data_IF_938461049060
#
_entry.id   IF_938461049060
#
_cell.length_a   1.000
_cell.length_b   1.000
_cell.length_c   1.000
_cell.angle_alpha   90.00
_cell.angle_beta   90.00
_cell.angle_gamma   90.00
#
_symmetry.space_group_name_H-M   'P 1'
#
loop_
_entity.id
_entity.type
_entity.pdbx_description
1 polymer ?
#
# COMPACT_ATOMS: atom_id res chain seq x y z
N UNK A 1 37.63 4.16 -8.74
CA UNK A 1 37.24 3.76 -7.02
C UNK A 1 37.76 4.90 -6.71
N UNK A 2 36.71 6.04 -6.02
CA UNK A 2 36.46 6.71 -5.00
C UNK A 2 36.15 6.45 -3.76
N UNK A 3 37.08 5.77 -3.40
CA UNK A 3 36.02 5.77 -1.62
C UNK A 3 35.36 6.92 -1.10
N UNK A 4 34.06 6.45 -0.92
CA UNK A 4 33.44 7.44 -0.28
C UNK A 4 34.11 7.72 1.23
N UNK A 5 34.37 9.15 1.54
CA UNK A 5 35.01 9.03 2.73
C UNK A 5 34.26 9.85 3.68
N UNK A 6 33.45 8.72 4.90
CA UNK A 6 33.05 9.13 5.76
C UNK A 6 33.50 9.96 6.84
N UNK A 7 32.54 11.34 6.98
CA UNK A 7 33.65 12.12 7.59
C UNK A 7 32.39 12.38 9.19
N UNK A 8 33.49 12.19 10.14
CA UNK A 8 33.19 12.94 11.52
C UNK A 8 32.05 14.28 11.48
N UNK A 9 31.12 14.29 12.50
CA UNK A 9 30.39 15.73 12.40
C UNK A 9 31.04 16.66 12.92
N UNK A 10 31.28 17.76 11.86
CA UNK A 10 31.84 19.04 11.78
C UNK A 10 32.46 19.80 13.24
N UNK A 11 31.60 19.43 14.37
CA UNK A 11 31.36 19.76 15.43
C UNK A 11 32.15 18.89 16.65
N UNK A 12 33.01 17.62 16.26
CA UNK A 12 33.48 16.29 16.69
C UNK A 12 35.08 16.21 16.13
N UNK A 13 35.67 17.74 16.44
CA UNK A 13 37.67 17.01 16.35
C UNK A 13 37.77 17.98 14.85
N UNK A 14 38.55 18.51 14.60
CA UNK A 14 38.94 19.66 13.75
C UNK A 14 40.12 18.54 13.37
N UNK A 15 40.91 18.17 14.10
CA UNK A 15 42.19 17.47 13.54
C UNK A 15 42.08 15.99 13.22
N UNK A 16 41.04 15.19 13.01
CA UNK A 16 40.58 14.02 12.04
C UNK A 16 39.24 13.69 11.68
N UNK A 17 38.99 14.19 10.61
CA UNK A 17 37.84 14.43 10.20
C UNK A 17 37.02 13.35 9.50
N UNK A 18 38.19 12.43 9.08
CA UNK A 18 38.05 11.14 8.58
C UNK A 18 37.78 9.93 9.33
N UNK A 19 37.06 8.99 9.39
CA UNK A 19 36.15 7.89 9.99
C UNK A 19 37.50 6.63 9.28
N UNK A 20 38.22 6.07 10.30
CA UNK A 20 39.53 4.53 9.86
C UNK A 20 38.17 3.90 9.46
N UNK A 21 38.91 2.58 9.21
CA UNK A 21 37.71 0.98 9.05
C UNK A 21 36.81 0.94 10.31
N UNK A 22 37.55 1.00 11.71
CA UNK A 22 36.91 0.77 12.92
C UNK A 22 35.52 1.49 12.98
N UNK A 23 35.90 2.96 13.01
CA UNK A 23 34.49 3.91 12.75
C UNK A 23 33.74 3.70 11.59
N UNK A 24 33.84 3.42 10.36
CA UNK A 24 32.93 3.27 9.13
C UNK A 24 32.20 2.04 9.71
N UNK A 25 32.70 0.52 10.35
CA UNK A 25 32.02 -0.37 11.03
C UNK A 25 30.98 -0.01 11.88
N UNK A 26 31.25 0.87 13.10
CA UNK A 26 30.66 1.03 14.11
C UNK A 26 29.31 2.07 13.73
N UNK A 27 29.49 3.08 12.13
CA UNK A 27 28.58 3.56 11.76
C UNK A 27 27.73 2.74 11.18
N UNK A 28 27.91 1.86 10.66
CA UNK A 28 27.53 0.88 10.00
C UNK A 28 26.44 0.19 10.51
N UNK A 29 26.89 -0.20 12.13
CA UNK A 29 26.10 -0.78 13.63
C UNK A 29 25.15 -0.05 13.28
N UNK A 30 25.34 1.23 13.81
CA UNK A 30 24.53 1.82 14.06
C UNK A 30 23.51 1.98 13.21
N UNK A 31 23.38 2.19 12.16
CA UNK A 31 22.75 2.45 10.65
C UNK A 31 21.81 0.91 11.36
N UNK A 32 22.26 0.09 11.07
CA UNK A 32 21.98 -1.49 10.79
C UNK A 32 20.84 -1.98 11.77
N UNK A 33 21.42 -1.29 13.19
CA UNK A 33 20.45 -1.46 14.30
C UNK A 33 18.90 -0.90 14.03
N UNK A 34 19.66 0.70 14.15
CA UNK A 34 18.20 1.58 13.52
C UNK A 34 17.45 1.10 12.94
N UNK A 35 17.79 0.73 11.68
CA UNK A 35 16.66 -0.35 10.45
C UNK A 35 15.93 -1.43 11.62
N UNK A 36 16.50 -2.02 12.08
CA UNK A 36 15.64 -3.04 12.73
C UNK A 36 14.80 -2.41 14.45
N UNK A 37 15.29 -1.90 14.81
CA UNK A 37 14.41 -0.76 15.77
C UNK A 37 12.94 0.27 15.39
N UNK A 38 13.77 0.68 14.30
CA UNK A 38 12.13 1.27 13.29
C UNK A 38 12.04 0.23 13.03
N UNK A 39 11.86 -0.63 12.36
CA UNK A 39 10.88 -1.96 11.93
C UNK A 39 9.72 -2.56 13.54
N UNK A 40 10.80 -2.55 14.75
CA UNK A 40 9.75 -3.00 16.08
C UNK A 40 9.15 -2.07 16.39
N UNK A 41 9.63 -1.03 16.48
CA UNK A 41 9.03 -0.13 17.59
C UNK A 41 8.48 1.39 16.98
N UNK A 42 8.52 1.25 15.35
CA UNK A 42 8.53 1.98 14.35
C UNK A 42 9.30 3.80 14.82
N UNK A 43 9.74 4.57 13.27
CA UNK A 43 10.55 5.88 13.67
C UNK A 43 10.08 6.32 14.93
N UNK A 44 8.82 7.23 15.43
CA UNK A 44 8.81 8.54 16.62
C UNK A 44 8.82 7.71 17.52
N UNK A 45 8.52 6.12 18.03
CA UNK A 45 8.41 5.89 19.04
C UNK A 45 10.22 5.30 19.59
N UNK A 46 11.10 5.08 18.64
CA UNK A 46 12.71 4.71 18.72
C UNK A 46 13.33 6.15 18.91
N UNK A 47 13.91 5.99 20.36
CA UNK A 47 14.64 6.99 20.75
C UNK A 47 16.33 6.66 20.51
N UNK A 48 17.41 8.19 20.47
CA UNK A 48 18.81 7.53 20.16
C UNK A 48 19.08 7.19 21.43
N UNK A 49 18.78 6.84 22.30
CA UNK A 49 19.30 6.15 23.61
C UNK A 49 19.04 4.62 23.51
N UNK A 50 18.19 4.22 23.02
CA UNK A 50 17.69 2.90 22.36
C UNK A 50 18.48 2.78 21.38
N UNK A 51 18.76 3.64 20.19
CA UNK A 51 19.78 3.03 19.04
C UNK A 51 21.38 2.89 19.84
N UNK A 52 21.78 3.72 21.07
CA UNK A 52 23.07 3.48 21.40
C UNK A 52 22.97 2.43 22.28
N UNK A 53 22.26 1.81 22.93
CA UNK A 53 22.22 0.99 24.31
C UNK A 53 22.15 -0.52 22.81
N UNK A 54 20.99 -0.92 21.47
CA UNK A 54 21.28 -1.51 20.92
C UNK A 54 22.73 -1.91 20.02
N UNK A 55 23.19 -0.64 19.41
CA UNK A 55 24.31 -0.81 18.95
C UNK A 55 25.97 -0.84 19.98
N UNK A 56 25.40 -0.73 20.85
CA UNK A 56 26.11 -1.30 22.08
C UNK A 56 27.39 0.02 22.21
N UNK A 57 26.98 1.06 21.96
CA UNK A 57 27.88 2.51 21.75
C UNK A 57 26.97 3.79 22.78
N UNK A 58 27.84 4.22 23.17
CA UNK A 58 28.26 5.40 24.49
C UNK A 58 26.36 6.57 23.25
N UNK A 59 26.14 7.35 24.34
CA UNK A 59 25.37 8.58 23.60
C UNK A 59 26.27 9.31 22.57
N UNK A 60 27.52 9.56 23.65
CA UNK A 60 28.60 10.77 23.02
C UNK A 60 29.47 10.58 21.38
N UNK A 61 28.96 8.78 21.71
CA UNK A 61 29.85 7.86 20.37
C UNK A 61 28.63 8.17 19.46
N UNK A 62 27.62 7.68 19.43
CA UNK A 62 26.68 7.71 18.27
C UNK A 62 26.48 9.20 17.89
N UNK A 63 26.51 10.29 18.83
CA UNK A 63 26.33 11.50 18.25
C UNK A 63 27.95 12.31 17.43
N UNK A 64 28.76 11.60 17.66
CA UNK A 64 30.29 11.55 16.55
C UNK A 64 29.87 10.99 15.24
N UNK A 65 28.76 10.16 15.01
CA UNK A 65 28.28 9.80 13.68
C UNK A 65 27.40 10.61 13.45
N UNK A 66 26.12 10.39 13.84
CA UNK A 66 24.67 11.21 13.70
C UNK A 66 24.33 12.33 14.75
N UNK A 67 23.67 13.15 14.26
CA UNK A 67 23.11 14.68 14.67
C UNK A 67 21.89 13.68 15.67
N UNK A 68 20.97 12.69 15.32
CA UNK A 68 20.07 12.49 15.95
C UNK A 68 19.48 11.02 15.18
N UNK A 69 18.33 10.95 15.32
CA UNK A 69 18.00 9.57 14.52
C UNK A 69 17.23 10.21 13.33
N UNK A 70 17.02 11.22 13.48
CA UNK A 70 16.75 11.58 11.51
C UNK A 70 17.51 11.55 10.96
N UNK A 71 18.91 12.13 11.13
CA UNK A 71 19.88 11.78 9.98
C UNK A 71 20.11 10.14 10.01
N UNK A 72 19.99 9.48 10.76
CA UNK A 72 20.05 7.93 10.44
C UNK A 72 19.19 7.63 9.43
N UNK A 73 17.73 8.13 9.53
CA UNK A 73 16.70 7.74 8.81
C UNK A 73 16.92 8.12 7.32
N UNK A 74 17.23 9.53 7.13
CA UNK A 74 17.72 9.63 5.85
C UNK A 74 18.90 9.36 5.35
N UNK A 75 19.95 9.07 6.12
CA UNK A 75 20.50 7.84 5.48
C UNK A 75 20.20 6.34 5.01
N UNK A 76 19.70 5.93 5.77
CA UNK A 76 18.64 4.54 5.06
C UNK A 76 17.92 4.94 4.34
N UNK A 77 17.23 6.00 4.17
CA UNK A 77 16.48 6.69 2.90
C UNK A 77 17.10 6.76 1.57
N UNK A 78 18.67 7.36 1.54
CA UNK A 78 19.36 7.42 0.75
C UNK A 78 19.86 6.05 0.20
N UNK A 79 20.67 5.02 1.11
CA UNK A 79 20.68 3.56 0.07
C UNK A 79 19.93 2.94 -0.21
N UNK A 80 18.42 3.19 0.36
CA UNK A 80 17.19 2.35 -0.15
C UNK A 80 16.80 2.85 -1.47
N UNK A 81 17.03 4.71 -1.64
CA UNK A 81 16.66 4.84 -3.15
C UNK A 81 17.55 5.39 -4.16
N UNK A 82 18.82 4.54 -3.20
CA UNK A 82 20.12 4.69 -3.83
C UNK A 82 20.51 3.41 -4.71
N UNK A 83 19.65 2.19 -4.28
CA UNK A 83 19.52 0.85 -4.67
C UNK A 83 18.29 0.83 -5.83
N UNK A 84 17.34 1.74 -5.28
CA UNK A 84 15.69 1.89 -6.25
C UNK A 84 16.51 2.27 -7.89
N UNK A 85 17.38 3.44 -7.57
CA UNK A 85 17.39 4.39 -8.53
C UNK A 85 18.81 3.56 -9.68
N UNK A 86 19.17 2.96 -9.19
CA UNK A 86 20.30 1.42 -9.59
C UNK A 86 19.39 0.98 -10.57
N UNK A 87 18.42 0.20 -9.81
CA UNK A 87 17.33 -1.00 -10.73
C UNK A 87 16.71 0.00 -12.03
N UNK A 88 15.95 1.01 -11.67
CA UNK A 88 15.37 1.70 -12.85
C UNK A 88 16.38 2.04 -13.68
N UNK A 89 17.44 2.54 -13.66
CA UNK A 89 18.45 2.73 -14.47
C UNK A 89 19.42 1.46 -15.36
N UNK A 90 19.33 0.54 -15.01
CA UNK A 90 19.43 -0.58 -15.41
C UNK A 90 18.50 -1.41 -16.19
N UNK A 91 17.95 -0.97 -16.17
CA UNK A 91 16.05 -1.88 -16.93
C UNK A 91 16.98 -1.74 -18.29
N UNK A 92 16.76 -2.86 -18.98
CA UNK A 92 16.81 -2.46 -20.73
C UNK A 92 15.39 -1.95 -21.22
N UNK A 93 15.56 -1.88 -22.94
CA UNK A 93 14.31 -1.66 -23.30
C UNK A 93 13.16 -2.58 -22.99
N UNK A 94 12.18 -1.56 -22.64
CA UNK A 94 10.46 -1.81 -22.77
C UNK A 94 10.42 -2.37 -24.14
N UNK A 95 8.75 -2.85 -24.57
CA UNK A 95 8.08 -3.20 -25.19
C UNK A 95 7.25 -4.29 -25.71
N UNK A 96 6.56 -4.79 -26.51
CA UNK A 96 5.64 -5.93 -27.01
C UNK A 96 6.37 -6.74 -27.56
N UNK A 97 7.60 -7.32 -26.88
CA UNK A 97 8.86 -8.15 -27.44
C UNK A 97 9.03 -8.85 -26.19
N UNK A 98 10.14 -10.49 -26.81
CA UNK A 98 10.10 -11.05 -25.72
C UNK A 98 11.41 -10.59 -25.14
N UNK A 99 12.65 -10.04 -25.19
CA UNK A 99 13.60 -8.98 -24.54
C UNK A 99 12.79 -7.92 -23.43
N UNK A 100 11.71 -7.19 -24.03
CA UNK A 100 11.10 -6.19 -23.49
C UNK A 100 10.21 -6.76 -22.20
N UNK A 101 9.64 -7.85 -22.33
CA UNK A 101 9.22 -8.86 -21.27
C UNK A 101 10.46 -9.27 -20.19
N UNK A 102 10.97 -9.48 -20.54
CA UNK A 102 12.12 -10.59 -19.63
C UNK A 102 12.56 -9.25 -18.73
N UNK A 103 13.21 -7.93 -19.35
CA UNK A 103 13.57 -6.33 -18.55
C UNK A 103 12.46 -6.18 -18.02
N UNK A 104 11.32 -6.18 -18.69
CA UNK A 104 9.97 -5.89 -17.37
C UNK A 104 10.01 -7.05 -16.08
N UNK A 105 9.91 -8.49 -16.41
CA UNK A 105 10.20 -9.43 -15.06
C UNK A 105 11.65 -9.01 -14.09
N UNK A 106 12.64 -8.81 -14.98
CA UNK A 106 14.09 -8.53 -14.41
C UNK A 106 14.02 -7.14 -13.00
N UNK A 107 13.54 -6.49 -13.88
CA UNK A 107 13.27 -5.24 -12.92
C UNK A 107 11.94 -5.56 -11.56
N UNK A 108 10.94 -6.12 -12.21
CA UNK A 108 10.20 -6.43 -11.20
C UNK A 108 10.86 -7.72 -9.88
N UNK A 109 11.80 -8.34 -9.87
CA UNK A 109 12.56 -8.98 -9.65
C UNK A 109 13.97 -8.68 -8.34
N UNK A 110 14.76 -7.68 -9.06
CA UNK A 110 15.11 -6.41 -8.72
C UNK A 110 14.86 -5.67 -7.32
N UNK A 111 13.40 -5.38 -7.72
CA UNK A 111 12.69 -4.42 -6.97
C UNK A 111 11.99 -5.15 -5.84
N UNK A 112 11.82 -5.92 -6.00
CA UNK A 112 11.06 -7.22 -4.55
C UNK A 112 12.29 -7.25 -3.64
N UNK A 113 13.53 -7.54 -4.39
CA UNK A 113 14.75 -7.65 -3.63
C UNK A 113 14.98 -6.72 -2.87
N UNK A 114 14.74 -5.49 -3.47
CA UNK A 114 15.22 -3.65 -2.68
C UNK A 114 14.54 -3.50 -1.61
N UNK A 115 13.02 -4.37 -1.72
CA UNK A 115 12.05 -3.77 -1.20
C UNK A 115 12.10 -5.18 0.28
N UNK A 116 12.22 -5.99 0.21
CA UNK A 116 12.62 -7.00 1.46
C UNK A 116 13.96 -6.97 2.01
N UNK A 117 14.98 -5.84 1.81
CA UNK A 117 16.04 -5.53 2.36
C UNK A 117 16.08 -4.39 2.87
N UNK A 118 14.60 -3.51 2.46
CA UNK A 118 14.38 -2.56 3.17
C UNK A 118 13.08 -2.05 3.59
N UNK A 119 12.41 -3.06 3.52
CA UNK A 119 11.00 -3.28 3.64
C UNK A 119 10.52 -2.33 4.92
N UNK A 120 11.80 -2.18 6.15
CA UNK A 120 11.05 -1.49 7.57
C UNK A 120 10.82 0.41 7.07
N UNK A 121 11.95 0.47 5.71
CA UNK A 121 11.56 1.90 5.02
C UNK A 121 10.46 2.38 4.47
N UNK A 122 10.34 1.18 3.77
CA UNK A 122 8.73 1.41 2.87
C UNK A 122 7.36 1.35 4.21
N UNK A 123 7.33 0.88 4.71
CA UNK A 123 6.40 0.70 6.27
C UNK A 123 6.39 1.88 6.61
N UNK A 124 7.22 2.62 6.92
CA UNK A 124 7.89 3.61 7.79
C UNK A 124 7.47 4.75 7.31
N UNK A 125 7.79 4.92 6.04
CA UNK A 125 7.62 6.08 5.04
C UNK A 125 5.98 6.24 5.06
N UNK A 126 5.07 5.81 4.60
CA UNK A 126 3.93 6.23 4.88
C UNK A 126 3.42 6.91 6.29
N UNK A 127 4.01 6.43 7.04
CA UNK A 127 3.82 7.10 8.58
C UNK A 127 4.67 8.18 8.49
N UNK A 128 5.39 8.25 8.40
CA UNK A 128 6.86 9.73 8.32
C UNK A 128 6.26 10.50 7.14
N UNK A 129 5.57 10.41 6.37
CA UNK A 129 4.84 11.78 5.28
C UNK A 129 3.58 11.68 5.91
N UNK A 130 3.05 10.97 6.41
CA UNK A 130 1.82 11.59 7.11
C UNK A 130 1.89 12.36 8.00
N UNK A 131 2.99 12.66 8.50
CA UNK A 131 3.26 13.64 9.53
C UNK A 131 4.45 14.77 9.64
N UNK A 132 3.74 15.77 9.79
CA UNK A 132 4.75 17.33 9.50
C UNK A 132 6.13 16.88 10.52
N UNK A 133 7.92 16.42 9.38
CA UNK A 133 8.33 16.07 9.96
C UNK A 133 9.75 16.69 8.79
N UNK A 134 11.20 17.09 9.35
CA UNK A 134 11.92 17.46 8.85
C UNK A 134 12.63 16.28 7.52
N UNK A 135 12.04 15.26 7.67
CA UNK A 135 12.19 13.93 6.52
C UNK A 135 11.09 14.11 5.48
N UNK A 136 10.37 14.55 5.61
CA UNK A 136 9.27 14.23 5.02
C UNK A 136 9.52 15.13 3.00
N UNK A 137 9.73 16.29 3.15
CA UNK A 137 10.58 17.04 1.57
C UNK A 137 11.51 16.30 1.53
N UNK A 138 12.09 15.38 2.07
CA UNK A 138 13.24 14.52 1.55
C UNK A 138 12.48 13.30 0.59
N UNK A 139 11.06 12.48 1.40
CA UNK A 139 10.90 11.56 1.30
C UNK A 139 10.23 12.01 -0.36
N UNK A 140 9.39 12.94 -0.29
CA UNK A 140 8.77 13.79 -1.60
C UNK A 140 9.68 14.14 -2.70
N UNK A 141 10.82 14.41 -2.69
CA UNK A 141 11.61 14.68 -3.31
C UNK A 141 12.19 13.52 -4.07
N UNK A 142 12.42 12.02 -3.30
CA UNK A 142 12.81 11.10 -3.45
C UNK A 142 11.89 10.49 -4.78
N UNK A 143 10.70 10.34 -4.10
CA UNK A 143 9.83 9.63 -5.06
C UNK A 143 9.27 10.21 -5.80
N UNK A 144 9.31 11.60 -6.16
CA UNK A 144 9.17 12.32 -7.49
C UNK A 144 10.66 12.41 -8.41
N UNK A 145 11.45 12.38 -8.01
CA UNK A 145 12.54 11.90 -8.78
C UNK A 145 12.61 10.36 -9.31
N UNK A 146 12.38 9.51 -8.57
CA UNK A 146 12.03 7.81 -9.01
C UNK A 146 11.00 7.91 -10.25
N UNK A 147 10.31 8.50 -9.69
CA UNK A 147 8.45 8.35 -10.83
C UNK A 147 9.30 8.72 -12.33
N UNK A 148 9.99 10.06 -11.58
CA UNK A 148 9.95 10.85 -13.41
C UNK A 148 10.85 9.68 -13.92
N UNK A 149 11.86 8.87 -13.47
CA UNK A 149 13.17 8.62 -13.82
C UNK A 149 12.30 7.46 -14.95
N UNK A 150 11.11 6.57 -14.14
CA UNK A 150 10.53 5.37 -14.35
C UNK A 150 9.16 5.91 -15.73
N UNK A 151 8.91 6.89 -15.44
CA UNK A 151 8.34 8.06 -16.46
C UNK A 151 8.89 7.90 -17.64
N UNK A 152 10.12 8.21 -17.84
CA UNK A 152 10.86 8.53 -19.21
C UNK A 152 11.10 7.05 -19.64
N UNK A 153 11.26 6.52 -18.74
CA UNK A 153 11.75 4.69 -19.17
C UNK A 153 10.14 4.38 -19.86
N UNK A 154 9.33 4.69 -19.63
CA UNK A 154 7.84 4.08 -20.23
C UNK A 154 7.90 4.92 -21.40
N UNK A 155 7.72 6.34 -21.73
CA UNK A 155 7.71 7.19 -22.72
C UNK A 155 8.37 6.56 -23.85
N UNK A 156 10.24 6.48 -23.47
CA UNK A 156 11.00 5.83 -24.80
C UNK A 156 10.53 4.44 -25.08
N UNK A 157 8.97 3.74 -24.11
CA UNK A 157 8.61 2.66 -25.35
C UNK A 157 7.66 2.77 -26.03
N UNK A 158 7.41 3.81 -25.84
CA UNK A 158 6.06 4.02 -27.37
C UNK A 158 4.69 3.15 -26.20
N UNK A 159 4.51 3.66 -25.50
CA UNK A 159 3.14 3.13 -24.71
C UNK A 159 1.61 3.62 -25.68
N UNK A 160 0.78 2.44 -25.38
CA UNK A 160 -0.38 2.34 -26.24
C UNK A 160 -1.19 3.45 -25.49
N UNK A 161 -1.72 4.65 -25.82
CA UNK A 161 -2.53 5.23 -25.35
C UNK A 161 -2.52 5.62 -23.91
N UNK A 162 -1.67 5.27 -22.95
CA UNK A 162 -1.17 5.64 -21.65
C UNK A 162 -0.46 6.79 -21.42
N UNK A 163 -0.50 7.28 -21.04
CA UNK A 163 -0.20 8.87 -20.59
C UNK A 163 1.29 8.20 -19.32
N UNK A 164 2.83 8.48 -19.75
CA UNK A 164 4.09 7.55 -19.19
C UNK A 164 4.41 8.06 -17.38
N UNK A 165 3.39 9.05 -16.94
CA UNK A 165 3.70 9.81 -15.68
C UNK A 165 2.80 9.27 -14.86
N UNK A 166 1.47 8.72 -15.77
CA UNK A 166 0.26 7.62 -14.78
C UNK A 166 0.58 6.36 -14.76
N UNK A 167 1.01 5.60 -15.97
CA UNK A 167 1.85 4.33 -16.21
C UNK A 167 2.98 4.10 -14.80
N UNK A 168 3.97 5.25 -15.08
CA UNK A 168 4.70 4.96 -13.63
C UNK A 168 4.24 5.07 -12.59
N UNK A 169 2.99 6.06 -12.30
CA UNK A 169 2.05 5.94 -10.79
C UNK A 169 1.74 4.82 -10.49
N UNK A 170 0.76 3.73 -11.64
CA UNK A 170 0.19 2.78 -11.08
C UNK A 170 0.94 2.01 -10.80
N UNK A 171 2.33 1.72 -12.07
CA UNK A 171 3.21 0.50 -12.15
C UNK A 171 4.12 0.84 -10.18
N UNK A 172 4.28 1.77 -9.79
CA UNK A 172 4.45 2.03 -8.50
C UNK A 172 4.07 1.78 -7.59
N UNK A 173 2.77 2.31 -7.99
CA UNK A 173 1.41 2.05 -6.84
C UNK A 173 1.11 0.53 -6.48
N UNK A 174 1.30 -0.34 -7.17
CA UNK A 174 0.81 -1.63 -7.36
C UNK A 174 1.97 -2.86 -6.90
N UNK A 175 3.14 -2.00 -7.78
CA UNK A 175 4.15 -2.89 -7.09
C UNK A 175 4.58 -2.77 -5.50
N UNK A 176 4.47 -1.86 -5.54
CA UNK A 176 4.91 -1.29 -3.74
C UNK A 176 4.07 -2.22 -3.06
N UNK A 177 2.61 -1.94 -3.40
CA UNK A 177 1.61 -2.81 -2.82
C UNK A 177 1.36 -4.23 -2.62
N UNK A 178 1.41 -4.89 -3.66
CA UNK A 178 1.93 -6.21 -3.68
C UNK A 178 2.98 -6.91 -2.97
N UNK A 179 4.31 -6.21 -2.85
CA UNK A 179 5.31 -6.34 -2.16
C UNK A 179 4.82 -6.70 -0.65
N UNK A 180 4.18 -5.09 -0.34
CA UNK A 180 4.00 -4.84 1.09
C UNK A 180 2.66 -6.03 1.45
N UNK A 181 2.36 -6.79 0.49
CA UNK A 181 1.46 -8.30 0.99
C UNK A 181 2.40 -9.65 1.53
N UNK A 182 2.97 -9.48 0.06
CA UNK A 182 4.31 -10.73 0.47
C UNK A 182 5.04 -10.24 1.79
N UNK A 183 5.41 -9.47 2.61
CA UNK A 183 6.05 -8.86 3.55
C UNK A 183 5.29 -9.01 4.20
N UNK A 184 4.12 -8.71 4.66
CA UNK A 184 3.11 -9.21 6.01
C UNK A 184 2.21 -10.00 6.03
N UNK A 185 2.83 -10.89 4.89
CA UNK A 185 1.68 -12.11 4.98
C UNK A 185 0.52 -12.46 4.78
N UNK A 186 -0.19 -11.43 3.78
CA UNK A 186 -1.35 -11.23 3.13
C UNK A 186 -1.10 -11.69 1.72
N UNK A 187 -0.50 -12.71 1.43
CA UNK A 187 -0.28 -13.16 0.19
C UNK A 187 -0.78 -14.57 -0.20
N UNK A 188 -1.75 -15.36 0.46
CA UNK A 188 -1.84 -16.10 0.53
C UNK A 188 -1.41 -17.30 0.17
N UNK A 189 -0.05 -17.55 1.01
CA UNK A 189 0.82 -18.64 0.62
C UNK A 189 1.55 -18.51 -0.23
N UNK A 190 1.79 -17.04 -1.43
CA UNK A 190 2.19 -17.33 -2.23
C UNK A 190 3.79 -16.88 -2.61
N UNK A 191 4.85 -17.19 -3.97
CA UNK A 191 5.83 -16.86 -3.53
C UNK A 191 5.86 -15.38 -4.17
N UNK A 192 7.70 -14.39 -3.94
CA UNK A 192 7.81 -13.54 -4.41
C UNK A 192 7.56 -14.05 -5.87
N UNK A 193 8.70 -14.76 -6.54
CA UNK A 193 8.44 -15.36 -7.52
C UNK A 193 6.93 -15.43 -8.66
N UNK A 194 6.44 -16.09 -8.12
CA UNK A 194 5.07 -16.39 -8.79
C UNK A 194 4.20 -15.27 -8.70
N UNK A 195 4.47 -14.32 -7.72
CA UNK A 195 4.31 -12.88 -7.72
C UNK A 195 4.73 -12.20 -8.91
N UNK A 196 5.97 -11.81 -9.01
CA UNK A 196 6.84 -11.30 -10.07
C UNK A 196 6.27 -12.09 -11.23
N UNK A 197 5.94 -13.15 -11.40
CA UNK A 197 5.36 -13.42 -12.88
C UNK A 197 4.54 -12.73 -13.43
N UNK A 198 3.17 -12.94 -12.50
CA UNK A 198 2.26 -12.56 -12.86
C UNK A 198 1.60 -10.81 -12.65
N UNK A 199 2.48 -10.15 -11.74
CA UNK A 199 2.76 -9.03 -12.27
C UNK A 199 3.50 -8.25 -13.57
N UNK A 200 4.45 -9.74 -14.18
CA UNK A 200 5.17 -8.89 -15.74
C UNK A 200 4.46 -9.16 -16.24
N UNK A 201 3.56 -10.45 -16.27
CA UNK A 201 2.28 -10.46 -17.38
C UNK A 201 1.39 -9.55 -17.08
N UNK A 202 1.15 -9.08 -16.66
CA UNK A 202 -0.36 -7.97 -15.90
C UNK A 202 0.25 -6.81 -16.87
N UNK A 203 1.45 -6.00 -15.92
CA UNK A 203 2.37 -4.78 -15.95
C UNK A 203 2.05 -4.47 -17.85
N UNK A 204 3.15 -5.74 -18.59
CA UNK A 204 2.69 -5.91 -20.11
C UNK A 204 1.84 -5.59 -20.53
N UNK A 205 0.75 -6.25 -20.48
CA UNK A 205 -0.72 -6.12 -20.89
C UNK A 205 -1.46 -4.69 -20.68
N UNK A 206 -1.13 -3.85 -19.39
CA UNK A 206 -1.32 -2.70 -19.23
C UNK A 206 -0.83 -1.69 -20.27
N UNK A 207 0.61 -1.80 -20.55
CA UNK A 207 1.30 -1.20 -20.98
C UNK A 207 1.23 -1.27 -23.11
N UNK A 208 0.96 -2.65 -23.08
CA UNK A 208 1.33 -2.85 -24.33
C UNK A 208 -0.09 -4.06 -24.59
N UNK A 209 -1.22 -3.74 -24.69
CA UNK A 209 -2.91 -4.74 -24.59
C UNK A 209 -2.45 -5.04 -25.69
N UNK A 210 -1.69 -5.71 -27.11
CA UNK A 210 -1.69 -6.01 -28.14
C UNK A 210 -0.52 -7.54 -27.75
N UNK A 211 0.53 -7.25 -27.05
CA UNK A 211 1.84 -8.09 -26.97
C UNK A 211 1.46 -9.77 -27.46
N UNK A 212 2.13 -9.95 -28.37
CA UNK A 212 2.12 -11.35 -29.03
C UNK A 212 1.84 -12.50 -28.26
N UNK A 213 1.17 -13.64 -27.90
CA UNK A 213 0.93 -14.21 -26.74
C UNK A 213 2.86 -15.41 -27.03
N UNK A 214 3.25 -15.28 -27.69
CA UNK A 214 5.01 -15.64 -27.77
C UNK A 214 5.85 -15.06 -26.92
N UNK A 215 5.84 -13.74 -26.38
CA UNK A 215 5.96 -13.25 -25.70
C UNK A 215 6.44 -13.50 -24.17
N UNK A 216 5.23 -14.32 -24.08
CA UNK A 216 5.14 -14.82 -22.42
C UNK A 216 5.92 -16.30 -22.29
N UNK A 217 6.28 -16.98 -23.83
CA UNK A 217 6.96 -18.20 -23.81
C UNK A 217 8.17 -17.78 -23.30
N UNK A 218 8.85 -17.11 -22.76
CA UNK A 218 10.56 -16.70 -22.87
C UNK A 218 11.07 -16.94 -21.10
N UNK A 219 9.82 -16.86 -20.27
CA UNK A 219 9.81 -17.09 -18.59
C UNK A 219 9.37 -18.57 -18.35
N UNK A 220 10.01 -20.01 -17.75
CA UNK A 220 8.92 -20.52 -16.79
C UNK A 220 7.97 -19.81 -16.13
N UNK A 221 7.12 -19.00 -16.55
CA UNK A 221 6.14 -18.56 -15.24
C UNK A 221 5.34 -19.44 -14.72
N UNK A 222 5.71 -19.38 -13.27
CA UNK A 222 5.30 -20.53 -12.15
C UNK A 222 3.80 -19.82 -11.92
N UNK A 223 3.30 -21.16 -11.44
CA UNK A 223 1.45 -21.39 -11.13
C UNK A 223 1.73 -21.56 -9.65
N UNK A 224 1.74 -21.29 -8.51
CA UNK A 224 1.16 -21.85 -7.27
C UNK A 224 0.11 -22.91 -7.03
N UNK A 225 0.25 -23.94 -6.58
CA UNK A 225 -0.72 -24.70 -6.56
C UNK A 225 -1.57 -24.80 -5.88
N UNK A 226 -1.83 -23.86 -4.84
CA UNK A 226 -2.80 -23.40 -3.94
C UNK A 226 -3.83 -22.70 -4.46
N UNK A 227 -5.05 -22.82 -5.34
CA UNK A 227 -6.17 -21.62 -5.80
C UNK A 227 -7.01 -21.91 -5.38
N UNK A 228 -6.97 -21.58 -3.99
CA UNK A 228 -7.97 -21.43 -2.31
C UNK A 228 -7.66 -20.62 -1.99
N UNK A 229 -8.64 -19.10 -1.39
CA UNK A 229 -8.10 -18.25 -0.76
C UNK A 229 -9.08 -18.72 0.98
N UNK A 230 -8.47 -18.81 1.53
CA UNK A 230 -9.11 -19.48 2.85
C UNK A 230 -9.54 -18.34 3.68
N UNK A 231 -10.61 -18.08 3.72
CA UNK A 231 -11.70 -17.26 4.55
C UNK A 231 -11.63 -17.61 6.15
N UNK A 232 -11.27 -16.78 6.90
CA UNK A 232 -11.29 -17.12 8.42
C UNK A 232 -13.02 -17.10 8.67
N UNK A 233 -12.87 -17.48 10.11
CA UNK A 233 -14.64 -17.56 10.19
C UNK A 233 -15.32 -16.49 11.09
N UNK A 234 -16.59 -16.27 10.35
CA UNK A 234 -17.26 -14.86 10.42
C UNK A 234 -17.19 -14.25 11.98
N UNK A 235 -16.98 -13.19 12.17
CA UNK A 235 -16.57 -12.82 13.38
C UNK A 235 -17.71 -12.33 14.37
N UNK A 236 -17.70 -12.49 15.62
CA UNK A 236 -19.00 -12.46 16.19
C UNK A 236 -19.11 -11.02 16.16
N UNK A 237 -19.98 -10.26 15.46
CA UNK A 237 -20.27 -8.87 15.30
C UNK A 237 -21.59 -8.46 16.06
N UNK A 238 -22.08 -9.01 17.23
CA UNK A 238 -23.22 -8.68 17.82
C UNK A 238 -22.82 -7.93 19.14
N UNK A 239 -24.31 -7.39 18.76
CA UNK A 239 -24.90 -5.81 19.18
C UNK A 239 -23.53 -4.83 19.14
N UNK A 240 -22.58 -4.52 18.22
CA UNK A 240 -21.52 -3.89 17.57
C UNK A 240 -22.09 -3.21 16.15
N UNK A 241 -23.34 -3.47 15.13
CA UNK A 241 -23.63 -2.91 13.98
C UNK A 241 -24.79 -1.53 14.73
N UNK A 242 -24.75 -0.82 14.23
CA UNK A 242 -26.01 0.47 13.84
C UNK A 242 -27.31 -0.23 14.31
N UNK A 243 -27.09 -1.57 12.95
CA UNK A 243 -28.84 -2.04 13.30
C UNK A 243 -29.03 -2.71 14.58
N UNK A 244 -27.94 -2.92 15.38
CA UNK A 244 -28.74 -4.17 16.19
C UNK A 244 -28.17 -2.76 17.89
N UNK A 245 -27.37 -2.27 17.92
CA UNK A 245 -27.62 -0.72 18.23
C UNK A 245 -28.78 -0.21 18.55
N UNK A 246 -29.61 0.40 17.24
CA UNK A 246 -30.23 0.91 17.19
C UNK A 246 -32.26 0.13 17.26
N UNK A 247 -31.99 -1.06 17.12
CA UNK A 247 -33.33 -2.06 17.21
C UNK A 247 -34.64 -1.32 17.79
N UNK A 248 -34.22 -1.11 19.48
CA UNK A 248 -35.01 -0.69 20.13
C UNK A 248 -35.25 0.46 20.73
N UNK A 249 -34.35 1.46 19.67
CA UNK A 249 -34.59 3.06 19.91
C UNK A 249 -35.17 3.46 19.36
N UNK A 250 -35.91 5.22 19.65
CA UNK A 250 -36.57 5.64 18.55
C UNK A 250 -35.69 6.06 17.66
N UNK A 251 -36.83 6.67 16.52
CA UNK A 251 -35.94 7.20 14.70
C UNK A 251 -35.46 8.26 15.36
N UNK A 252 -35.00 9.18 16.76
CA UNK A 252 -34.26 10.34 16.40
C UNK A 252 -33.02 9.37 17.04
N UNK A 253 -33.02 8.57 18.07
CA UNK A 253 -31.83 7.99 18.70
C UNK A 253 -31.62 7.46 17.43
N UNK A 254 -31.47 7.04 16.53
CA UNK A 254 -30.86 6.26 16.04
C UNK A 254 -30.36 6.62 14.45
N UNK A 255 -30.96 8.10 14.18
CA UNK A 255 -30.48 8.70 13.33
C UNK A 255 -29.06 9.69 14.42
N UNK A 256 -29.48 9.86 15.35
CA UNK A 256 -28.51 9.89 16.28
C UNK A 256 -26.91 9.09 16.28
N UNK A 257 -27.17 8.16 16.52
CA UNK A 257 -26.32 7.25 15.96
C UNK A 257 -25.17 7.00 14.94
N UNK A 258 -26.38 7.22 13.60
CA UNK A 258 -25.79 7.32 12.17
C UNK A 258 -24.59 8.34 11.85
N UNK A 259 -25.40 9.71 12.51
CA UNK A 259 -24.61 10.92 12.38
C UNK A 259 -23.27 10.80 13.12
N UNK A 260 -23.59 9.84 14.30
CA UNK A 260 -21.98 9.95 15.16
C UNK A 260 -21.13 8.76 14.52
N UNK A 261 -21.20 7.76 14.17
CA UNK A 261 -20.95 7.13 12.79
C UNK A 261 -20.23 7.68 12.00
N UNK A 262 -20.91 8.04 11.01
CA UNK A 262 -20.67 8.68 9.89
C UNK A 262 -19.25 9.61 9.86
N UNK A 263 -19.63 10.41 11.32
CA UNK A 263 -18.62 11.88 11.59
C UNK A 263 -17.66 11.11 12.12
N UNK A 264 -17.70 9.99 12.82
CA UNK A 264 -16.80 9.01 13.28
C UNK A 264 -15.55 8.43 12.38
N UNK A 265 -16.55 8.30 10.95
CA UNK A 265 -15.46 7.42 9.93
C UNK A 265 -15.02 8.55 9.45
N UNK A 266 -15.41 10.03 9.08
CA UNK A 266 -14.84 11.24 8.10
C UNK A 266 -13.86 11.10 9.72
N UNK A 267 -13.68 11.43 10.49
CA UNK A 267 -12.33 11.88 11.37
C UNK A 267 -11.18 10.75 11.59
N UNK A 268 -11.75 9.43 11.12
CA UNK A 268 -10.79 8.51 11.00
C UNK A 268 -10.19 8.97 9.92
N UNK A 269 -10.90 8.63 9.09
CA UNK A 269 -10.23 9.25 7.33
C UNK A 269 -9.38 10.46 7.09
N UNK A 270 -9.77 11.62 7.47
CA UNK A 270 -9.23 12.70 7.53
C UNK A 270 -8.11 12.60 8.27
N UNK A 271 -7.82 12.13 9.71
CA UNK A 271 -6.67 12.21 10.44
C UNK A 271 -5.78 10.82 10.69
N UNK A 272 -6.48 9.86 10.34
CA UNK A 272 -5.96 8.60 11.24
C UNK A 272 -6.90 8.22 12.57
N UNK A 273 -6.90 6.67 12.99
CA UNK A 273 -7.62 6.66 14.07
C UNK A 273 -6.89 7.05 15.48
N UNK A 274 -5.89 6.80 15.45
CA UNK A 274 -4.99 7.37 16.59
C UNK A 274 -4.90 9.43 16.79
N UNK A 275 -5.03 10.10 16.09
CA UNK A 275 -5.33 11.79 15.96
C UNK A 275 -6.28 12.12 16.26
N UNK A 276 -8.17 11.35 15.59
CA UNK A 276 -9.02 11.55 16.24
C UNK A 276 -9.43 11.12 17.24
N UNK A 277 -9.98 12.54 17.75
CA UNK A 277 -10.73 12.17 19.09
C UNK A 277 -12.02 12.25 19.52
N UNK A 278 -13.14 12.45 20.57
CA UNK A 278 -14.27 12.09 20.77
C UNK A 278 -14.76 13.62 20.76
N UNK A 279 -14.05 15.21 20.86
CA UNK A 279 -14.47 15.77 20.59
C UNK A 279 -14.95 16.66 19.35
N UNK A 280 -13.45 16.17 18.58
CA UNK A 280 -13.72 16.64 16.78
C UNK A 280 -14.86 16.20 16.39
N UNK A 281 -15.34 14.57 16.70
CA UNK A 281 -16.34 13.36 15.96
C UNK A 281 -17.54 14.12 16.52
N UNK A 282 -18.14 14.56 18.02
CA UNK A 282 -19.23 15.63 18.64
C UNK A 282 -19.27 16.65 17.63
N UNK A 283 -18.49 17.47 17.77
CA UNK A 283 -18.48 18.82 17.01
C UNK A 283 -18.97 18.38 15.48
N UNK A 284 -18.22 17.53 14.46
CA UNK A 284 -18.42 17.26 13.32
C UNK A 284 -19.43 16.97 13.18
N UNK A 285 -20.35 16.15 14.04
CA UNK A 285 -21.76 15.44 14.18
C UNK A 285 -22.58 16.29 14.73
N UNK A 286 -22.25 17.52 15.15
CA UNK A 286 -23.49 18.47 15.40
C UNK A 286 -24.12 18.33 16.88
N UNK A 287 -23.35 17.60 17.99
CA UNK A 287 -24.27 17.18 18.99
C UNK A 287 -22.90 17.45 20.24
N UNK A 288 -23.24 17.77 21.65
CA UNK A 288 -22.28 17.86 22.58
C UNK A 288 -21.61 16.63 22.94
N UNK A 289 -20.68 16.87 23.64
CA UNK A 289 -19.74 15.46 24.39
C UNK A 289 -20.60 14.48 25.13
N UNK A 290 -21.56 15.20 25.66
CA UNK A 290 -22.42 14.17 26.49
C UNK A 290 -23.42 13.21 25.79
N UNK A 291 -23.77 13.87 24.47
CA UNK A 291 -24.70 12.39 23.11
C UNK A 291 -24.02 11.42 23.16
N UNK A 292 -22.36 11.29 22.75
CA UNK A 292 -21.63 10.51 22.70
C UNK A 292 -21.98 9.39 23.94
N UNK A 293 -21.32 9.63 24.30
CA UNK A 293 -21.39 8.39 25.81
C UNK A 293 -22.58 8.31 26.10
N UNK A 294 -23.90 8.83 25.73
CA UNK A 294 -24.97 8.02 25.70
C UNK A 294 -25.18 6.85 24.87
N UNK A 295 -24.56 6.42 23.51
CA UNK A 295 -24.66 5.72 22.61
C UNK A 295 -23.18 4.65 22.36
N UNK A 296 -22.14 5.22 22.90
CA UNK A 296 -20.73 5.35 22.65
C UNK A 296 -20.14 4.27 24.03
N UNK A 297 -19.56 3.85 24.79
CA UNK A 297 -18.43 4.39 25.66
C UNK A 297 -16.70 4.61 25.48
N UNK A 298 -16.47 4.70 24.28
CA UNK A 298 -15.56 5.12 24.20
C UNK A 298 -14.94 5.62 22.75
N UNK A 299 -13.89 6.01 22.55
CA UNK A 299 -13.54 6.08 20.63
C UNK A 299 -13.57 4.69 20.50
N UNK A 300 -13.08 3.63 20.90
CA UNK A 300 -12.70 2.30 20.49
C UNK A 300 -14.15 1.56 20.10
N UNK A 301 -14.89 1.97 20.79
CA UNK A 301 -16.57 1.16 20.98
C UNK A 301 -17.19 1.79 19.64
N UNK A 302 -16.80 3.31 19.32
CA UNK A 302 -17.17 3.62 17.78
C UNK A 302 -16.40 2.95 16.74
N UNK A 303 -15.07 2.91 17.38
CA UNK A 303 -14.22 2.11 16.03
C UNK A 303 -15.28 0.81 15.74
N UNK A 304 -15.52 -0.21 16.69
CA UNK A 304 -15.48 -1.06 16.27
C UNK A 304 -17.28 -1.30 15.07
N UNK A 305 -18.30 -0.09 15.61
CA UNK A 305 -19.34 -0.35 14.96
C UNK A 305 -19.03 0.33 13.69
N UNK A 306 -17.85 1.56 13.69
CA UNK A 306 -17.65 1.77 12.16
C UNK A 306 -16.56 0.87 11.33
N UNK A 307 -16.14 -0.13 11.79
CA UNK A 307 -15.33 -1.18 11.21
C UNK A 307 -16.63 -2.46 11.22
N UNK A 308 -17.16 -2.50 11.92
CA UNK A 308 -18.69 -4.00 11.45
C UNK A 308 -19.35 -3.16 9.97
N UNK A 309 -19.93 -1.80 10.10
CA UNK A 309 -20.76 -1.30 8.58
C UNK A 309 -19.48 -1.57 7.95
N UNK A 310 -18.38 -1.00 8.41
CA UNK A 310 -17.03 -1.08 6.42
C UNK A 310 -17.54 -2.63 6.27
N UNK A 311 -17.20 -3.73 7.04
CA UNK A 311 -16.72 -4.98 6.59
C UNK A 311 -18.17 -5.36 5.88
N UNK A 312 -19.68 -4.99 6.43
CA UNK A 312 -20.63 -5.28 5.51
C UNK A 312 -20.70 -4.70 4.85
N UNK A 313 -20.40 -3.51 4.66
CA UNK A 313 -20.33 -2.47 2.82
C UNK A 313 -19.57 -3.44 1.95
N UNK A 314 -18.13 -4.17 2.24
CA UNK A 314 -17.22 -4.41 1.70
C UNK A 314 -17.66 -5.57 1.11
N UNK A 315 -18.35 -6.48 1.72
CA UNK A 315 -19.75 -7.90 1.71
C UNK A 315 -20.40 -7.55 0.30
N UNK A 316 -21.03 -6.71 0.74
CA UNK A 316 -21.78 -5.91 -0.20
C UNK A 316 -21.39 -5.18 -1.33
N UNK A 317 -20.09 -5.11 -1.85
CA UNK A 317 -19.45 -4.50 -2.90
C UNK A 317 -18.80 -5.68 -3.83
N UNK A 318 -18.18 -6.46 -2.83
CA UNK A 318 -18.05 -7.98 -3.08
C UNK A 318 -18.80 -9.31 -3.56
N UNK A 319 -20.21 -9.16 -3.23
CA UNK A 319 -21.42 -9.58 -3.84
C UNK A 319 -21.57 -9.11 -5.42
N UNK A 320 -21.81 -7.87 -5.32
CA UNK A 320 -21.98 -7.05 -6.37
C UNK A 320 -21.01 -7.26 -7.50
N UNK A 321 -19.55 -7.48 -7.27
CA UNK A 321 -18.53 -7.66 -8.25
C UNK A 321 -18.72 -9.22 -8.67
N UNK A 322 -19.16 -10.27 -8.05
CA UNK A 322 -19.28 -11.58 -8.27
C UNK A 322 -19.85 -11.66 -9.70
N UNK A 323 -20.85 -10.70 -9.40
CA UNK A 323 -22.22 -10.55 -10.47
C UNK A 323 -21.75 -9.67 -11.64
N UNK A 324 -20.76 -9.17 -11.68
CA UNK A 324 -20.93 -7.91 -12.68
C UNK A 324 -19.77 -8.45 -14.08
N UNK A 325 -20.51 -8.38 -15.33
CA UNK A 325 -19.85 -9.10 -16.54
C UNK A 325 -18.59 -7.94 -16.59
N UNK A 326 -17.99 -9.23 -17.45
CA UNK A 326 -16.71 -8.17 -17.64
C UNK A 326 -16.34 -6.84 -18.34
N UNK A 327 -15.97 -6.07 -18.31
CA UNK A 327 -15.61 -4.57 -18.62
C UNK A 327 -16.17 -4.35 -20.11
N UNK A 328 -15.50 -5.26 -21.21
CA UNK A 328 -15.86 -5.20 -22.45
C UNK A 328 -17.31 -5.41 -22.82
N UNK A 329 -18.04 -6.46 -21.67
CA UNK A 329 -19.95 -6.57 -22.13
C UNK A 329 -20.28 -5.40 -21.62
N UNK A 330 -19.93 -5.30 -20.65
CA UNK A 330 -21.22 -3.90 -19.72
C UNK A 330 -19.95 -2.78 -19.38
N UNK A 331 -19.41 -1.85 -19.79
CA UNK A 331 -18.56 -0.89 -19.52
C UNK A 331 -18.87 -0.15 -18.38
N UNK A 332 -20.50 0.39 -18.15
CA UNK A 332 -21.28 1.21 -17.42
C UNK A 332 -21.35 1.09 -16.14
N UNK A 333 -22.15 -0.81 -15.92
CA UNK A 333 -22.00 -1.03 -15.19
C UNK A 333 -20.72 -1.07 -14.05
N UNK A 334 -19.62 -1.97 -14.82
CA UNK A 334 -18.49 -1.67 -14.35
C UNK A 334 -17.80 -0.24 -13.75
N UNK A 335 -17.81 0.50 -14.47
CA UNK A 335 -17.57 1.91 -13.75
C UNK A 335 -18.57 2.38 -12.35
N UNK A 336 -19.43 1.97 -13.21
CA UNK A 336 -20.33 1.94 -11.61
C UNK A 336 -20.38 1.56 -10.30
N UNK A 337 -19.96 0.38 -10.25
CA UNK A 337 -19.29 0.01 -9.26
C UNK A 337 -17.80 0.80 -8.72
N UNK A 338 -17.04 0.53 -9.82
CA UNK A 338 -16.04 1.18 -9.25
C UNK A 338 -15.83 2.32 -8.36
N UNK A 339 -17.08 3.29 -8.82
CA UNK A 339 -17.03 5.06 -9.00
C UNK A 339 -17.96 4.69 -6.64
N UNK A 340 -18.71 3.33 -6.20
CA UNK A 340 -18.89 3.20 -5.23
C UNK A 340 -18.08 2.62 -4.56
N UNK A 341 -17.00 1.73 -5.50
CA UNK A 341 -16.25 1.26 -4.16
C UNK A 341 -15.01 2.28 -3.66
N UNK A 342 -14.75 3.25 -4.82
CA UNK A 342 -13.77 4.92 -4.75
C UNK A 342 -14.63 5.44 -3.45
N UNK A 343 -15.98 5.44 -3.55
CA UNK A 343 -16.63 6.07 -2.34
C UNK A 343 -16.39 5.71 -1.23
N UNK A 344 -16.76 4.44 -1.15
CA UNK A 344 -16.27 3.16 0.11
C UNK A 344 -14.92 3.72 0.60
N UNK A 345 -14.33 4.06 -0.14
CA UNK A 345 -12.13 3.90 0.75
C UNK A 345 -12.66 5.20 0.73
N UNK A 346 -13.37 6.51 0.22
CA UNK A 346 -13.12 7.77 0.73
C UNK A 346 -14.00 7.77 2.13
N UNK A 347 -15.02 6.89 2.64
CA UNK A 347 -15.43 7.24 3.85
C UNK A 347 -14.69 6.23 4.91
N UNK A 348 -14.57 4.75 4.38
CA UNK A 348 -14.42 3.89 5.66
C UNK A 348 -12.48 3.55 5.36
N UNK A 349 -11.80 4.53 4.57
CA UNK A 349 -10.10 4.53 4.45
C UNK A 349 -9.33 4.55 5.82
N UNK A 350 -10.01 4.92 6.65
CA UNK A 350 -8.92 5.49 7.87
C UNK A 350 -9.29 4.16 8.69
N UNK A 351 -10.42 3.59 8.53
CA UNK A 351 -10.51 1.84 9.27
C UNK A 351 -9.74 0.83 8.67
N UNK A 352 -10.14 1.20 7.35
CA UNK A 352 -9.14 -0.35 6.42
C UNK A 352 -7.87 0.28 6.74
N UNK A 353 -7.42 1.21 7.08
CA UNK A 353 -5.71 1.30 7.51
C UNK A 353 -5.27 0.61 8.45
N UNK A 354 -6.14 1.03 9.96
CA UNK A 354 -6.40 0.70 11.16
C UNK A 354 -6.59 -1.52 11.38
N UNK A 355 -7.50 -1.94 9.99
CA UNK A 355 -7.47 -3.34 10.29
C UNK A 355 -6.03 -4.29 9.22
N UNK A 356 -5.29 -3.38 8.36
CA UNK A 356 -4.21 -3.65 7.82
C UNK A 356 -2.64 -3.64 8.58
N UNK A 357 -2.80 -2.25 9.46
CA UNK A 357 -1.40 -1.87 9.96
C UNK A 357 -1.38 -2.39 11.31
N UNK A 358 -1.98 -3.62 12.18
CA UNK A 358 -2.09 -3.79 13.33
C UNK A 358 -2.43 -3.11 14.70
N UNK A 359 -2.71 -1.58 13.98
CA UNK A 359 -2.94 -0.52 14.84
C UNK A 359 -3.80 -0.50 16.05
N UNK A 360 -4.08 -1.67 16.39
CA UNK A 360 -5.29 -2.11 17.68
C UNK A 360 -4.59 -3.28 17.91
N UNK A 361 -5.05 -3.41 19.64
CA UNK A 361 -4.54 -4.15 20.59
C UNK A 361 -5.89 -5.60 20.72
N UNK A 362 -7.01 -4.66 19.96
CA UNK A 362 -8.70 -5.38 20.18
C UNK A 362 -8.03 -6.72 18.79
N UNK A 363 -8.57 -7.41 19.31
CA UNK A 363 -8.71 -9.26 18.18
C UNK A 363 -9.78 -8.72 17.25
N UNK A 364 -11.12 -8.27 17.81
CA UNK A 364 -12.43 -7.89 16.95
C UNK A 364 -11.96 -7.01 15.74
N UNK A 365 -11.71 -6.01 15.80
CA UNK A 365 -11.51 -5.37 14.68
C UNK A 365 -10.15 -5.58 13.81
N UNK A 366 -9.64 -6.70 13.93
CA UNK A 366 -8.33 -7.54 13.21
C UNK A 366 -9.34 -8.38 12.64
N UNK A 367 -9.57 -9.25 13.23
CA UNK A 367 -10.63 -9.92 12.92
C UNK A 367 -11.83 -9.87 12.04
N UNK A 368 -12.33 -8.88 11.81
CA UNK A 368 -13.57 -8.10 11.05
C UNK A 368 -12.57 -7.69 9.71
N UNK A 369 -11.68 -7.17 9.85
CA UNK A 369 -10.51 -6.73 8.80
C UNK A 369 -10.49 -7.72 7.66
N UNK A 370 -9.84 -8.79 8.63
CA UNK A 370 -9.11 -10.24 7.79
C UNK A 370 -10.31 -11.06 7.29
N UNK A 371 -11.44 -10.85 7.82
CA UNK A 371 -12.56 -11.41 7.50
C UNK A 371 -13.56 -10.79 5.74
N UNK A 372 -13.43 -9.77 5.83
CA UNK A 372 -14.07 -8.83 4.90
C UNK A 372 -13.09 -8.87 3.88
N UNK A 373 -11.44 -8.83 3.82
CA UNK A 373 -10.51 -9.23 2.66
C UNK A 373 -10.74 -10.00 2.29
N UNK A 374 -10.61 -11.50 3.03
CA UNK A 374 -10.80 -12.60 2.28
C UNK A 374 -11.58 -13.06 1.68
N UNK A 375 -13.08 -12.35 1.89
CA UNK A 375 -14.33 -12.07 1.41
C UNK A 375 -13.93 -11.35 0.09
N UNK A 376 -13.49 -10.03 0.23
CA UNK A 376 -13.13 -9.22 -1.33
C UNK A 376 -12.56 -10.00 -2.09
N UNK A 377 -11.15 -10.57 -1.63
CA UNK A 377 -10.42 -11.44 -2.60
C UNK A 377 -10.92 -12.53 -2.82
N UNK A 378 -11.87 -13.11 -2.32
CA UNK A 378 -12.36 -14.55 -2.85
C UNK A 378 -13.87 -13.92 -4.14
N UNK A 379 -14.04 -12.45 -3.91
CA UNK A 379 -15.15 -12.02 -4.30
C UNK A 379 -14.20 -11.79 -5.93
N UNK A 380 -12.95 -11.42 -6.17
CA UNK A 380 -12.04 -10.64 -7.00
C UNK A 380 -11.84 -12.10 -7.92
N UNK A 381 -11.44 -13.15 -7.12
CA UNK A 381 -11.29 -14.46 -7.33
C UNK A 381 -12.04 -15.19 -8.81
N UNK A 382 -13.72 -14.93 -8.22
CA UNK A 382 -14.79 -15.57 -8.75
C UNK A 382 -14.70 -14.53 -9.95
N UNK A 383 -14.60 -13.10 -10.31
CA UNK A 383 -15.34 -12.66 -11.01
C UNK A 383 -14.07 -11.99 -12.03
N UNK A 384 -12.78 -12.40 -11.89
CA UNK A 384 -11.55 -12.70 -12.54
C UNK A 384 -11.62 -14.06 -13.67
N UNK A 385 -12.18 -15.15 -12.66
CA UNK A 385 -12.20 -16.53 -13.57
C UNK A 385 -13.50 -16.78 -14.48
N UNK A 386 -14.71 -15.65 -14.45
CA UNK A 386 -15.49 -15.60 -14.95
C UNK A 386 -14.70 -15.45 -16.74
N UNK A 387 -13.62 -15.65 -17.17
CA UNK A 387 -13.35 -14.98 -18.29
C UNK A 387 -12.22 -16.57 -18.69
N UNK A 388 -12.10 -16.71 -19.63
CA UNK A 388 -10.67 -17.48 -20.36
C UNK A 388 -9.86 -16.75 -21.16
N UNK A 389 -9.14 -17.78 -20.82
CA UNK A 389 -7.59 -16.72 -21.39
C UNK A 389 -6.41 -17.75 -21.43
N UNK A 390 -6.85 -18.72 -22.32
CA UNK A 390 -5.95 -20.28 -22.86
C UNK A 390 -4.53 -19.55 -23.12
N UNK A 391 -4.76 -18.47 -23.86
CA UNK A 391 -3.13 -18.15 -24.30
C UNK A 391 -2.45 -16.85 -23.54
N UNK A 392 -2.90 -16.89 -21.81
CA UNK A 392 -2.36 -15.69 -21.10
C UNK A 392 -2.07 -16.44 -19.68
N UNK A 393 -0.98 -16.54 -19.22
CA UNK A 393 -0.67 -17.50 -18.07
C UNK A 393 -0.80 -16.17 -16.92
N UNK A 394 -1.93 -16.40 -16.50
CA UNK A 394 -2.43 -15.90 -14.65
C UNK A 394 -2.33 -16.88 -13.75
N UNK A 395 -1.50 -16.72 -12.44
CA UNK A 395 -1.95 -17.74 -11.82
C UNK A 395 -3.53 -16.51 -10.89
N UNK A 396 -4.12 -17.21 -10.58
CA UNK A 396 -5.01 -16.93 -9.84
C UNK A 396 -5.10 -15.68 -8.86
N UNK A 397 -4.34 -16.38 -8.07
CA UNK A 397 -4.58 -15.85 -6.76
C UNK A 397 -3.88 -14.82 -6.61
N UNK A 398 -2.50 -14.66 -7.42
CA UNK A 398 -1.60 -13.39 -7.68
C UNK A 398 -2.14 -12.34 -8.74
N UNK A 399 -2.96 -13.06 -9.22
CA UNK A 399 -4.17 -12.16 -10.23
C UNK A 399 -5.00 -11.07 -9.34
N UNK A 400 -5.39 -11.91 -8.07
CA UNK A 400 -6.28 -11.20 -6.88
C UNK A 400 -5.62 -10.38 -6.17
N UNK A 401 -4.07 -10.65 -5.74
CA UNK A 401 -3.62 -9.99 -5.18
C UNK A 401 -2.75 -8.30 -5.74
N UNK A 402 -2.86 -8.53 -7.50
CA UNK A 402 -2.49 -7.29 -7.97
C UNK A 402 -4.30 -6.54 -8.12
N UNK A 403 -5.28 -7.47 -8.90
CA UNK A 403 -6.52 -6.44 -8.30
C UNK A 403 -7.31 -5.84 -7.13
N UNK A 404 -6.40 -6.34 -5.95
CA UNK A 404 -6.65 -5.47 -4.69
C UNK A 404 -5.58 -4.71 -5.00
N UNK A 405 -4.75 -4.33 -4.97
CA UNK A 405 -3.65 -3.13 -4.80
C UNK A 405 -4.05 -2.50 -5.96
N UNK A 406 -4.54 -2.46 -6.44
CA UNK A 406 -5.10 -1.34 -7.96
C UNK A 406 -6.18 -0.86 -6.84
N UNK A 407 -7.15 -1.67 -6.45
CA UNK A 407 -8.25 -1.15 -5.67
C UNK A 407 -8.04 -0.20 -4.48
N UNK A 408 -6.69 -0.71 -3.44
CA UNK A 408 -6.61 -0.13 -2.10
C UNK A 408 -6.01 1.15 -2.63
N UNK A 409 -4.61 0.88 -3.60
CA UNK A 409 -3.68 2.27 -3.96
C UNK A 409 -4.05 2.83 -4.68
N UNK A 410 -4.43 2.69 -6.19
CA UNK A 410 -4.54 3.19 -7.23
C UNK A 410 -5.08 5.32 -6.85
N UNK A 411 -5.98 5.24 -6.28
CA UNK A 411 -7.23 6.12 -6.05
C UNK A 411 -6.57 7.02 -4.88
N UNK A 412 -5.66 6.61 -4.25
CA UNK A 412 -5.04 6.99 -3.22
C UNK A 412 -3.38 8.07 -3.73
N UNK A 413 -2.68 7.25 -4.85
CA UNK A 413 -1.80 7.41 -5.22
C UNK A 413 -1.94 8.85 -6.29
N UNK A 414 -3.32 8.42 -7.21
CA UNK A 414 -3.85 10.04 -7.96
C UNK A 414 -3.90 11.06 -6.83
N UNK A 415 -4.16 11.31 -5.91
CA UNK A 415 -4.46 12.28 -4.75
C UNK A 415 -3.06 13.08 -4.86
N UNK A 416 -1.96 12.20 -4.77
CA UNK A 416 -0.33 12.78 -4.26
C UNK A 416 0.58 13.13 -4.96
N UNK A 417 -0.12 12.66 -6.68
CA UNK A 417 0.61 13.51 -7.60
C UNK A 417 0.27 15.15 -7.83
N UNK A 418 1.36 15.90 -8.20
CA UNK A 418 1.18 17.49 -8.40
C UNK A 418 -0.19 18.13 -8.88
N UNK A 419 -0.63 17.24 -9.32
CA UNK A 419 -2.38 17.87 -9.83
C UNK A 419 -3.03 16.30 -9.88
N UNK A 420 -3.94 16.65 -8.45
CA UNK A 420 -4.75 15.49 -7.86
C UNK A 420 -5.62 15.04 -9.05
N UNK A 421 -5.97 13.84 -9.69
CA UNK A 421 -7.20 13.79 -10.40
C UNK A 421 -8.71 13.92 -9.46
N UNK A 422 -9.58 13.88 -9.97
CA UNK A 422 -11.03 14.14 -9.38
C UNK A 422 -11.48 12.57 -9.37
N UNK A 423 -12.58 12.43 -8.82
CA UNK A 423 -13.14 11.08 -8.33
C UNK A 423 -13.65 10.37 -10.01
N UNK A 424 -13.61 11.21 -11.07
CA UNK A 424 -14.16 10.54 -12.47
C UNK A 424 -13.20 10.39 -12.91
N UNK A 425 -11.87 10.58 -12.70
CA UNK A 425 -10.86 10.46 -13.90
C UNK A 425 -9.97 9.23 -13.22
N UNK A 426 -10.24 9.35 -11.38
CA UNK A 426 -9.41 8.21 -10.79
C UNK A 426 -10.64 6.52 -11.29
N UNK A 427 -11.53 6.82 -11.35
CA UNK A 427 -12.46 5.72 -12.00
C UNK A 427 -11.83 5.12 -13.57
N UNK A 428 -11.70 6.35 -13.96
CA UNK A 428 -11.57 5.84 -15.63
C UNK A 428 -10.09 5.10 -15.55
N UNK A 429 -9.15 5.78 -14.71
CA UNK A 429 -7.86 5.36 -14.93
C UNK A 429 -7.80 3.59 -14.61
N UNK A 430 -8.50 3.40 -13.14
CA UNK A 430 -8.78 2.17 -12.53
C UNK A 430 -9.41 1.18 -13.87
N UNK A 431 -10.39 1.53 -14.54
CA UNK A 431 -11.46 0.98 -15.23
C UNK A 431 -10.39 0.85 -16.55
N UNK A 432 -9.37 1.35 -16.78
CA UNK A 432 -8.50 1.33 -18.23
C UNK A 432 -7.35 0.34 -17.76
N UNK A 433 -6.54 0.72 -16.20
CA UNK A 433 -5.57 -0.57 -15.82
C UNK A 433 -6.13 -1.93 -15.42
N UNK A 434 -7.29 -2.16 -15.29
CA UNK A 434 -7.72 -3.30 -15.33
C UNK A 434 -8.43 -4.22 -16.41
N UNK A 435 -9.04 -3.09 -17.09
CA UNK A 435 -9.38 -3.51 -18.50
C UNK A 435 -8.06 -3.81 -19.17
N UNK A 436 -7.25 -3.16 -19.32
CA UNK A 436 -5.73 -3.89 -20.16
C UNK A 436 -4.93 -4.19 -19.51
N UNK A 437 -4.77 -4.89 -17.99
CA UNK A 437 -3.72 -5.71 -17.42
C UNK A 437 -4.57 -7.11 -17.13
N UNK A 438 -5.83 -7.35 -17.16
CA UNK A 438 -6.86 -8.58 -17.04
C UNK A 438 -7.56 -8.68 -18.16
N UNK A 439 -8.62 -7.83 -18.88
CA UNK A 439 -9.14 -8.30 -20.03
C UNK A 439 -8.71 -8.10 -21.17
N UNK A 440 -7.76 -7.35 -21.86
CA UNK A 440 -7.47 -7.47 -22.85
C UNK A 440 -7.20 -9.33 -23.27
N UNK A 441 -7.19 -9.31 -25.11
CA UNK A 441 -7.76 -10.31 -25.28
C UNK A 441 -8.46 -11.63 -24.87
N UNK A 442 -9.36 -10.70 -23.88
CA UNK A 442 -10.81 -11.90 -23.66
C UNK A 442 -11.69 -12.67 -24.40
N UNK A 443 -11.70 -13.63 -24.20
CA UNK A 443 -12.92 -14.31 -24.90
C UNK A 443 -14.52 -14.72 -24.39
N UNK A 444 -15.41 -13.49 -24.49
CA UNK A 444 -16.94 -13.72 -23.95
C UNK A 444 -17.33 -15.33 -24.28
#
# INVERSE_FOLDING_TARGET
>A
MSENRILRRASYGPSSPEIGTRGTTTRRKIVDVSLVLFGELGFFNTSVDAIAKAAGVSRATLYQYFPGKDEIFLELMDECGSALLRVTRRIGPLGPTPTGFDNLNWWLGEWSWVFERYSTMFVQWANVAATESVVQPEIDRFVGKYQHQLANRLADAELDGLDPEFAAMAMMAVVHRVNLYLHTDRAHGRSIESVVDALSVFLQLVFFPDTPANVFDTLPLRVDSAQVITIPPIPSARGITIEERTRDLSTRARRTVERLVAAGAAQFAARGYHRANVDDIVAAAGYARGTFYKYFNEKQDLLLTVSAEAGATAITLGDELRHLRPPAADPAAFRGWLSRFVEFEAEFGGVIDVWTERGTEQSLVADLGAYGEAMTDSAILDFLSTVDRPDIPFDPIASVLIFRAIMERLARASQEIETPLDPEQIVDLMSAVIERGFFSRARN
#
